data_IF_685322307109
#
_entry.id   IF_685322307109
#
_cell.length_a   1.000
_cell.length_b   1.000
_cell.length_c   1.000
_cell.angle_alpha   90.00
_cell.angle_beta   90.00
_cell.angle_gamma   90.00
#
_symmetry.space_group_name_H-M   'P 1'
#
loop_
_entity.id
_entity.type
_entity.pdbx_description
1 polymer ?
#
# COMPACT_ATOMS: atom_id res chain seq x y z
N UNK A 1 12.73 -33.72 17.23
CA UNK A 1 12.66 -32.31 17.49
C UNK A 1 11.69 -31.42 17.12
N UNK A 2 10.32 -30.87 18.36
CA UNK A 2 9.37 -30.22 18.08
C UNK A 2 9.61 -28.91 17.76
N UNK A 3 9.36 -28.62 16.18
CA UNK A 3 9.43 -27.23 16.84
C UNK A 3 8.64 -26.32 16.94
N UNK A 4 8.66 -25.62 18.10
CA UNK A 4 8.09 -24.60 18.60
C UNK A 4 7.21 -23.36 17.69
N UNK A 5 6.38 -23.45 17.08
CA UNK A 5 5.90 -22.25 16.33
C UNK A 5 5.53 -21.41 17.38
N UNK A 6 5.52 -19.73 16.79
CA UNK A 6 5.32 -18.78 17.23
C UNK A 6 3.60 -18.74 18.37
N UNK A 7 3.36 -18.51 19.05
CA UNK A 7 2.41 -18.18 19.90
C UNK A 7 1.73 -17.46 18.77
N UNK A 8 -0.12 -17.70 18.18
CA UNK A 8 -1.31 -17.48 18.00
C UNK A 8 -1.93 -15.91 18.15
N UNK A 9 -1.75 -14.75 18.05
CA UNK A 9 -2.14 -13.78 18.71
C UNK A 9 -3.61 -13.42 18.25
N UNK A 10 -5.08 -13.20 19.22
CA UNK A 10 -5.86 -12.66 18.89
C UNK A 10 -6.07 -11.64 17.82
N UNK A 11 -7.56 -12.00 17.18
CA UNK A 11 -7.44 -10.74 15.99
C UNK A 11 -8.11 -10.20 16.83
N UNK A 12 -7.91 -8.56 16.63
CA UNK A 12 -8.47 -7.68 17.25
C UNK A 12 -9.33 -6.97 15.91
N UNK A 13 -10.80 -6.09 16.63
CA UNK A 13 -11.15 -5.18 16.42
C UNK A 13 -11.81 -3.98 16.52
N UNK A 14 -11.55 -3.28 15.40
CA UNK A 14 -11.51 -1.59 15.68
C UNK A 14 -13.34 -0.93 15.48
N UNK A 15 -14.32 -2.26 14.75
CA UNK A 15 -15.32 -1.88 14.16
C UNK A 15 -15.38 -1.36 12.85
N UNK A 16 -14.69 -1.66 11.78
CA UNK A 16 -14.52 -0.81 10.87
C UNK A 16 -15.42 -2.55 9.84
N UNK A 17 -16.09 -2.09 9.31
CA UNK A 17 -17.16 -2.82 8.39
C UNK A 17 -15.60 -3.66 7.28
N UNK A 18 -14.88 -3.37 6.80
CA UNK A 18 -13.70 -3.63 6.03
C UNK A 18 -13.17 -5.01 6.91
N UNK A 19 -12.94 -4.88 8.12
CA UNK A 19 -11.97 -5.54 8.87
C UNK A 19 -13.00 -6.74 9.69
N UNK A 20 -14.07 -6.65 9.59
CA UNK A 20 -15.18 -7.67 10.32
C UNK A 20 -15.19 -9.15 9.65
N UNK A 21 -15.13 -9.56 8.47
CA UNK A 21 -14.50 -10.83 8.16
C UNK A 21 -13.66 -11.66 8.56
N UNK A 22 -12.71 -10.70 8.07
CA UNK A 22 -11.52 -11.38 8.75
C UNK A 22 -11.48 -11.75 10.73
N UNK A 23 -12.29 -10.55 11.30
CA UNK A 23 -11.90 -10.89 12.61
C UNK A 23 -12.74 -12.02 12.79
N UNK A 24 -13.97 -11.93 12.25
CA UNK A 24 -14.70 -12.99 12.80
C UNK A 24 -14.47 -14.34 12.54
N UNK A 25 -13.89 -14.46 10.91
CA UNK A 25 -13.56 -15.67 10.79
C UNK A 25 -12.49 -16.63 11.85
N UNK A 26 -11.77 -15.32 12.00
CA UNK A 26 -10.19 -15.38 13.31
C UNK A 26 -10.85 -15.89 14.35
N UNK A 27 -11.40 -15.10 15.02
CA UNK A 27 -12.52 -15.06 16.19
C UNK A 27 -12.76 -16.57 16.28
N UNK A 28 -13.60 -17.01 15.52
CA UNK A 28 -14.55 -18.14 15.56
C UNK A 28 -13.10 -19.22 15.59
N UNK A 29 -12.13 -19.51 14.76
CA UNK A 29 -11.55 -20.09 14.65
C UNK A 29 -10.73 -20.65 15.43
N UNK A 30 -10.07 -19.49 16.78
CA UNK A 30 -9.48 -19.29 18.32
C UNK A 30 -10.27 -19.49 19.21
N UNK A 31 -11.15 -19.15 19.38
CA UNK A 31 -12.42 -18.49 20.72
C UNK A 31 -13.80 -19.36 20.26
N UNK A 32 -14.60 -19.65 19.34
CA UNK A 32 -15.97 -19.65 19.57
C UNK A 32 -16.39 -21.66 19.40
N UNK A 33 -14.95 -21.41 18.42
CA UNK A 33 -14.85 -23.20 17.73
C UNK A 33 -14.12 -23.90 19.01
N UNK A 34 -13.06 -23.75 20.09
CA UNK A 34 -12.27 -24.03 20.92
C UNK A 34 -13.37 -24.79 22.22
N UNK A 35 -13.50 -25.69 22.33
CA UNK A 35 -14.29 -26.54 23.37
C UNK A 35 -13.87 -26.51 24.74
N UNK A 36 -12.54 -26.03 24.72
CA UNK A 36 -12.36 -26.10 26.19
C UNK A 36 -12.27 -24.69 27.14
N UNK A 37 -13.02 -23.80 25.90
CA UNK A 37 -13.48 -22.45 26.54
C UNK A 37 -14.86 -22.81 27.00
N UNK A 38 -15.82 -21.61 28.02
CA UNK A 38 -17.17 -21.62 28.07
C UNK A 38 -17.08 -19.82 28.10
N UNK A 39 -18.35 -19.73 27.81
CA UNK A 39 -19.14 -18.53 27.23
C UNK A 39 -18.40 -17.29 28.22
N UNK A 40 -18.47 -17.16 29.47
CA UNK A 40 -17.52 -16.10 30.46
C UNK A 40 -16.10 -16.36 29.28
N UNK A 41 -15.24 -17.18 29.84
CA UNK A 41 -14.20 -16.79 29.13
C UNK A 41 -14.00 -16.66 27.71
N UNK A 42 -14.36 -16.73 26.80
CA UNK A 42 -14.70 -16.26 25.85
C UNK A 42 -15.51 -15.26 25.35
N UNK A 43 -16.08 -15.01 26.57
CA UNK A 43 -16.77 -13.10 26.47
C UNK A 43 -15.36 -12.20 27.18
N UNK A 44 -14.49 -12.53 27.66
CA UNK A 44 -13.42 -12.11 28.56
C UNK A 44 -12.37 -11.74 27.18
N UNK A 45 -12.24 -13.05 25.99
CA UNK A 45 -11.80 -12.70 24.89
C UNK A 45 -11.87 -12.10 23.85
N UNK A 46 -13.73 -11.79 24.05
CA UNK A 46 -14.27 -10.91 23.31
C UNK A 46 -13.92 -9.17 23.46
N UNK A 47 -14.23 -9.02 24.76
CA UNK A 47 -13.55 -7.71 25.46
C UNK A 47 -12.26 -6.88 25.13
N UNK A 48 -11.30 -8.02 25.30
CA UNK A 48 -9.89 -8.07 24.96
C UNK A 48 -9.67 -7.98 23.32
N UNK A 49 -10.50 -8.32 22.20
CA UNK A 49 -10.08 -8.22 20.79
C UNK A 49 -10.56 -6.91 20.57
N UNK A 50 -11.85 -6.29 20.82
CA UNK A 50 -12.68 -5.22 20.36
C UNK A 50 -11.90 -4.31 20.92
N UNK A 51 -11.97 -3.05 20.01
CA UNK A 51 -11.18 -1.42 20.32
C UNK A 51 -12.50 -0.57 19.43
N UNK A 52 -11.97 0.67 20.64
CA UNK A 52 -12.63 1.86 20.30
C UNK A 52 -14.36 1.41 19.56
N UNK A 53 -14.88 1.85 18.68
CA UNK A 53 -16.26 1.60 18.28
C UNK A 53 -16.64 0.55 18.59
N UNK A 54 -16.12 -0.78 18.17
CA UNK A 54 -16.77 -2.19 18.51
C UNK A 54 -16.95 -2.50 19.62
N UNK A 55 -16.10 -1.70 20.75
CA UNK A 55 -15.87 -2.21 22.20
C UNK A 55 -17.77 -1.74 22.53
N UNK A 56 -18.03 -0.18 22.21
CA UNK A 56 -19.09 0.85 22.82
C UNK A 56 -20.40 -0.42 22.26
N UNK A 57 -20.92 -1.43 21.47
CA UNK A 57 -21.80 -2.22 21.23
C UNK A 57 -22.31 -2.95 22.38
N UNK A 58 -20.92 -3.51 23.45
CA UNK A 58 -21.25 -4.38 24.08
C UNK A 58 -21.49 -4.08 25.73
N UNK A 59 -20.58 -2.60 25.62
CA UNK A 59 -20.19 -2.23 26.96
C UNK A 59 -21.06 -2.39 28.42
N UNK A 60 -22.41 -1.87 27.91
CA UNK A 60 -23.20 -1.86 28.50
C UNK A 60 -23.66 -3.64 29.12
N UNK A 61 -23.25 -4.67 28.83
CA UNK A 61 -23.58 -5.79 29.01
C UNK A 61 -22.45 -6.49 30.09
N UNK A 62 -23.11 -6.96 31.21
CA UNK A 62 -22.50 -7.87 32.89
C UNK A 62 -21.56 -8.82 31.63
N UNK A 63 -20.35 -9.27 32.07
CA UNK A 63 -19.84 -10.53 31.75
C UNK A 63 -20.78 -11.61 32.34
N UNK A 64 -21.58 -12.10 31.77
CA UNK A 64 -21.98 -13.72 32.00
C UNK A 64 -22.06 -14.48 30.77
N UNK A 65 -22.68 -15.59 30.94
CA UNK A 65 -22.60 -16.64 30.54
C UNK A 65 -23.85 -16.73 28.79
N UNK A 66 -24.41 -16.08 29.38
CA UNK A 66 -25.63 -15.81 28.47
C UNK A 66 -25.48 -14.31 27.93
N UNK A 67 -25.37 -13.41 28.67
CA UNK A 67 -25.06 -12.12 27.75
C UNK A 67 -23.64 -12.22 26.53
N UNK A 68 -22.86 -13.41 26.37
CA UNK A 68 -21.79 -13.45 25.90
C UNK A 68 -22.86 -13.77 24.20
N UNK A 69 -23.86 -14.48 24.48
CA UNK A 69 -24.69 -14.78 22.85
C UNK A 69 -25.00 -13.56 22.22
N UNK A 70 -25.36 -13.12 23.38
CA UNK A 70 -26.28 -11.29 22.86
C UNK A 70 -24.96 -10.30 22.29
N UNK A 71 -23.96 -10.22 23.21
CA UNK A 71 -22.56 -9.51 22.66
C UNK A 71 -22.41 -10.07 21.27
N UNK A 72 -22.30 -11.32 21.09
CA UNK A 72 -21.94 -11.94 20.01
C UNK A 72 -22.87 -11.63 18.62
N UNK A 73 -24.25 -11.62 19.28
CA UNK A 73 -25.30 -11.17 17.99
C UNK A 73 -25.54 -10.22 17.60
N UNK A 74 -25.16 -8.98 18.91
CA UNK A 74 -25.17 -7.61 18.70
C UNK A 74 -24.10 -7.09 17.93
N UNK A 75 -22.91 -7.25 17.81
CA UNK A 75 -21.97 -7.44 16.72
C UNK A 75 -22.18 -7.97 15.61
N UNK A 76 -22.70 -9.08 15.02
CA UNK A 76 -23.05 -9.85 14.29
C UNK A 76 -23.51 -8.64 13.70
N UNK A 77 -24.95 -8.23 13.83
CA UNK A 77 -26.26 -7.53 13.43
C UNK A 77 -25.22 -6.28 13.20
N UNK A 78 -24.71 -5.51 13.58
CA UNK A 78 -23.83 -4.29 13.38
C UNK A 78 -23.09 -4.50 12.30
N UNK A 79 -22.14 -5.25 12.29
CA UNK A 79 -21.39 -5.70 11.46
C UNK A 79 -21.29 -6.66 10.29
N UNK A 80 -22.32 -7.63 10.17
CA UNK A 80 -21.71 -8.54 9.41
C UNK A 80 -23.11 -8.16 8.44
N UNK A 81 -23.00 -6.64 7.90
CA UNK A 81 -24.29 -6.45 7.03
C UNK A 81 -23.29 -6.23 5.69
N UNK A 82 -23.46 -7.24 5.11
CA UNK A 82 -23.65 -7.39 3.56
C UNK A 82 -23.47 -6.73 2.84
N UNK A 83 -24.45 -5.88 2.60
CA UNK A 83 -24.80 -5.01 1.81
C UNK A 83 -23.98 -3.62 2.01
N UNK A 84 -23.97 -3.32 3.26
CA UNK A 84 -22.69 -1.68 4.18
C UNK A 84 -21.38 -2.55 3.40
N UNK A 85 -20.64 -3.61 3.96
CA UNK A 85 -19.60 -4.47 3.64
C UNK A 85 -19.34 -4.16 2.05
N UNK A 86 -19.92 -4.84 1.12
CA UNK A 86 -20.16 -4.24 -0.28
C UNK A 86 -20.22 -3.14 -0.66
N UNK A 87 -20.85 -2.25 -0.37
CA UNK A 87 -20.77 -0.62 -0.73
C UNK A 87 -19.39 -0.02 -0.38
N UNK A 88 -19.09 -0.45 0.63
CA UNK A 88 -17.77 0.28 1.53
C UNK A 88 -16.59 -0.10 0.65
N UNK A 89 -16.69 -1.25 0.15
CA UNK A 89 -15.34 -2.06 -0.82
C UNK A 89 -15.13 -0.94 -2.34
N UNK A 90 -16.86 -1.14 -2.70
CA UNK A 90 -17.11 -0.14 -4.07
C UNK A 90 -16.71 0.79 -3.66
N UNK A 91 -16.81 1.57 -2.67
CA UNK A 91 -16.35 3.01 -2.19
C UNK A 91 -15.03 3.13 -2.27
N UNK A 92 -14.41 2.51 -2.09
CA UNK A 92 -12.93 2.19 -1.65
C UNK A 92 -12.05 2.23 -2.95
N UNK A 93 -12.56 1.13 -3.71
CA UNK A 93 -12.36 1.51 -5.27
C UNK A 93 -12.38 3.18 -5.90
N UNK A 94 -13.15 3.68 -5.80
CA UNK A 94 -13.73 5.43 -5.79
C UNK A 94 -12.87 6.04 -5.52
N UNK A 95 -12.43 5.71 -4.37
CA UNK A 95 -11.61 6.51 -3.44
C UNK A 95 -9.80 6.53 -3.51
N UNK A 96 -10.05 5.29 -4.60
CA UNK A 96 -8.34 5.00 -4.43
C UNK A 96 -7.38 6.35 -5.00
N UNK A 97 -6.41 6.80 -4.64
CA UNK A 97 -5.40 7.66 -4.84
C UNK A 97 -5.11 8.26 -6.33
N UNK A 98 -5.48 9.54 -6.50
CA UNK A 98 -5.25 10.05 -7.92
C UNK A 98 -3.67 10.31 -8.09
N UNK A 99 -3.12 9.79 -9.64
CA UNK A 99 -1.97 10.02 -9.60
C UNK A 99 -1.89 11.20 -10.04
N UNK A 100 -1.65 12.53 -9.92
CA UNK A 100 -1.74 13.95 -10.91
C UNK A 100 -0.11 13.88 -11.85
N UNK A 101 0.98 13.27 -11.36
CA UNK A 101 2.02 12.98 -11.86
C UNK A 101 2.86 11.80 -11.58
N UNK A 102 3.94 10.94 -12.88
CA UNK A 102 4.21 9.77 -12.34
C UNK A 102 4.45 9.60 -11.12
N UNK A 103 4.37 8.86 -10.39
CA UNK A 103 4.77 8.32 -9.20
C UNK A 103 4.63 6.55 -9.03
N UNK A 104 5.97 5.88 -9.01
CA UNK A 104 5.79 4.65 -8.81
C UNK A 104 5.29 4.32 -7.32
N UNK A 105 5.49 4.67 -6.31
CA UNK A 105 4.73 4.84 -5.12
C UNK A 105 2.73 4.78 -5.27
N UNK A 106 2.33 5.99 -5.79
CA UNK A 106 0.97 5.84 -5.92
C UNK A 106 0.62 4.84 -6.98
N UNK A 107 1.51 4.43 -7.98
CA UNK A 107 0.81 3.37 -8.99
C UNK A 107 0.77 2.26 -7.91
N UNK A 108 1.77 1.92 -7.20
CA UNK A 108 1.55 0.75 -6.17
C UNK A 108 0.72 0.43 -5.07
N UNK A 109 -0.04 1.54 -4.84
CA UNK A 109 -0.86 2.23 -4.05
C UNK A 109 -2.46 1.59 -4.65
N UNK A 110 -2.62 2.32 -5.69
CA UNK A 110 -3.74 2.34 -7.00
C UNK A 110 -3.39 0.26 -6.91
N UNK A 111 -2.64 -0.10 -7.27
CA UNK A 111 -2.76 -1.54 -7.58
C UNK A 111 -3.09 -2.53 -6.56
N UNK A 112 -2.57 -2.71 -5.16
CA UNK A 112 -2.50 -3.33 -3.27
C UNK A 112 -4.19 -3.20 -3.43
N UNK A 113 -4.53 -1.08 -3.18
CA UNK A 113 -5.98 -1.07 -2.81
C UNK A 113 -7.32 -1.78 -4.06
N UNK A 114 -6.81 -1.43 -5.18
CA UNK A 114 -7.71 -2.53 -5.98
C UNK A 114 -7.75 -3.67 -5.39
N UNK A 115 -6.55 -3.99 -5.65
CA UNK A 115 -6.43 -5.77 -5.30
C UNK A 115 -6.81 -6.40 -4.03
N UNK A 116 -7.29 -5.04 -3.29
CA UNK A 116 -7.88 -5.56 -2.11
C UNK A 116 -8.85 -6.06 -1.85
N UNK A 117 -9.76 -4.55 -2.54
CA UNK A 117 -11.33 -4.40 -3.02
C UNK A 117 -11.45 -5.97 -3.59
N UNK A 118 -11.18 -6.00 -4.90
CA UNK A 118 -11.38 -6.94 -5.49
C UNK A 118 -11.41 -8.03 -4.92
N UNK A 119 -10.52 -8.82 -4.52
CA UNK A 119 -10.75 -10.10 -3.76
C UNK A 119 -12.00 -10.39 -2.27
N UNK A 120 -11.93 -9.15 -1.31
CA UNK A 120 -13.19 -9.03 -1.19
C UNK A 120 -14.44 -9.02 -1.67
N UNK A 121 -14.72 -8.34 -2.75
CA UNK A 121 -16.06 -8.38 -3.37
C UNK A 121 -15.68 -10.04 -4.02
N UNK A 122 -15.21 -10.22 -4.40
CA UNK A 122 -15.40 -12.05 -4.78
C UNK A 122 -15.70 -12.78 -3.62
N UNK A 123 -15.02 -12.91 -2.53
CA UNK A 123 -15.27 -13.72 -1.29
C UNK A 123 -16.21 -13.10 -0.79
N UNK A 124 -17.35 -11.68 -0.79
CA UNK A 124 -18.64 -11.88 -0.74
C UNK A 124 -19.59 -12.04 -1.95
N UNK A 125 -19.08 -13.07 -2.46
CA UNK A 125 -20.26 -13.14 -3.95
C UNK A 125 -19.89 -12.48 -4.98
N UNK A 126 -19.37 -11.29 -5.27
CA UNK A 126 -20.06 -10.27 -6.64
C UNK A 126 -19.05 -10.24 -7.47
N UNK A 127 -20.10 -10.43 -8.42
CA UNK A 127 -19.31 -11.15 -9.33
C UNK A 127 -17.92 -9.82 -10.82
N UNK A 128 -17.03 -9.46 -9.86
CA UNK A 128 -16.08 -8.41 -10.21
C UNK A 128 -15.25 -8.76 -11.30
N UNK A 129 -15.24 -9.68 -11.13
CA UNK A 129 -14.21 -10.55 -12.88
C UNK A 129 -15.21 -10.49 -13.59
N UNK A 130 -16.72 -9.99 -14.21
CA UNK A 130 -17.21 -9.29 -15.50
C UNK A 130 -17.40 -8.04 -15.33
N UNK A 131 -16.43 -6.85 -14.25
CA UNK A 131 -16.68 -5.87 -14.46
C UNK A 131 -15.36 -5.00 -15.25
N UNK A 132 -14.60 -5.57 -15.88
CA UNK A 132 -13.30 -5.64 -16.41
C UNK A 132 -13.79 -4.07 -17.44
N UNK A 133 -13.93 -3.69 -18.07
CA UNK A 133 -14.14 -2.43 -18.85
C UNK A 133 -14.68 -1.03 -18.12
N UNK A 134 -15.65 -1.43 -16.52
CA UNK A 134 -16.04 -0.27 -16.18
C UNK A 134 -14.43 -0.05 -15.16
N UNK A 135 -13.81 -0.81 -14.59
CA UNK A 135 -12.91 -1.17 -13.67
C UNK A 135 -11.69 -0.75 -13.76
N UNK A 136 -11.51 -0.86 -15.72
CA UNK A 136 -10.33 -0.25 -16.32
C UNK A 136 -10.54 1.17 -16.12
N UNK A 137 -11.63 1.92 -16.41
CA UNK A 137 -12.31 3.23 -17.16
C UNK A 137 -12.02 3.69 -15.80
N UNK A 138 -12.39 2.94 -14.61
CA UNK A 138 -12.29 3.92 -13.04
C UNK A 138 -10.39 4.62 -12.96
N UNK A 139 -9.94 2.84 -13.33
CA UNK A 139 -8.80 3.05 -12.74
C UNK A 139 -7.75 3.92 -13.71
N UNK A 140 -8.46 3.64 -15.22
CA UNK A 140 -7.37 4.86 -15.70
C UNK A 140 -7.61 6.02 -16.12
N UNK A 141 -9.13 6.94 -14.86
CA UNK A 141 -8.60 8.07 -14.22
C UNK A 141 -8.00 8.50 -13.07
N UNK A 142 -7.65 7.38 -12.57
CA UNK A 142 -6.63 7.81 -11.77
C UNK A 142 -5.59 8.48 -12.04
N UNK A 143 -5.21 7.83 -13.30
CA UNK A 143 -3.64 7.88 -13.66
C UNK A 143 -3.05 9.29 -14.10
N UNK A 144 -2.13 9.70 -14.09
CA UNK A 144 -1.62 10.67 -14.92
C UNK A 144 -1.66 10.80 -16.37
N UNK A 145 -1.55 11.86 -17.08
CA UNK A 145 -2.23 11.94 -18.62
C UNK A 145 -1.34 11.62 -19.08
N UNK A 146 0.00 11.26 -18.68
CA UNK A 146 1.18 10.31 -19.66
C UNK A 146 1.02 9.02 -19.76
N UNK A 147 0.77 8.31 -18.62
CA UNK A 147 0.75 7.03 -17.77
C UNK A 147 -0.25 6.85 -18.86
N UNK A 148 -1.63 7.36 -18.71
CA UNK A 148 -2.25 6.83 -19.33
C UNK A 148 -2.87 6.99 -21.21
N UNK A 149 -2.01 7.60 -21.45
CA UNK A 149 -1.94 7.61 -22.97
C UNK A 149 -1.04 6.65 -23.32
N UNK A 150 0.62 6.01 -22.48
CA UNK A 150 0.65 4.73 -22.96
C UNK A 150 0.27 3.69 -22.71
N UNK A 151 -0.87 3.61 -21.55
CA UNK A 151 -1.99 2.50 -21.70
C UNK A 151 -2.35 2.75 -22.66
N UNK A 152 -3.45 3.43 -23.03
CA UNK A 152 -3.92 3.47 -24.65
C UNK A 152 -2.94 3.13 -26.10
N UNK A 153 -1.66 3.73 -25.67
CA UNK A 153 -0.96 3.38 -26.50
C UNK A 153 -0.32 1.72 -26.90
N UNK A 154 -0.85 1.30 -25.51
CA UNK A 154 -0.20 -0.19 -25.33
C UNK A 154 -1.06 -1.16 -26.27
N UNK A 155 -2.54 -0.83 -26.19
CA UNK A 155 -3.88 -1.56 -26.80
C UNK A 155 -3.60 -1.72 -28.35
N UNK A 156 -3.68 -2.33 -28.78
CA UNK A 156 -3.15 -2.91 -30.73
C UNK A 156 -4.58 -3.49 -30.97
N UNK A 157 -5.44 -3.37 -31.09
CA UNK A 157 -6.81 -4.07 -31.53
C UNK A 157 -8.42 -3.43 -30.46
N UNK A 158 -8.95 -3.54 -31.54
CA UNK A 158 -10.56 -3.55 -30.78
C UNK A 158 -11.27 -4.23 -29.95
N UNK A 159 -9.90 -5.18 -29.29
CA UNK A 159 -10.59 -5.51 -28.05
C UNK A 159 -10.65 -5.17 -26.68
N UNK A 160 -11.67 -5.44 -25.67
CA UNK A 160 -11.73 -4.73 -24.62
C UNK A 160 -10.76 -5.59 -23.78
N UNK A 161 -9.66 -5.23 -23.06
CA UNK A 161 -8.61 -5.59 -22.50
C UNK A 161 -9.09 -6.06 -21.06
N UNK A 162 -8.71 -7.22 -20.50
CA UNK A 162 -9.37 -7.57 -19.60
C UNK A 162 -8.03 -6.77 -18.33
N UNK A 163 -8.92 -7.04 -17.06
CA UNK A 163 -8.41 -6.43 -15.80
C UNK A 163 -6.75 -6.43 -15.31
N UNK A 164 -6.62 -7.61 -15.73
CA UNK A 164 -5.21 -8.52 -15.70
C UNK A 164 -4.33 -7.82 -16.38
N UNK A 165 -4.65 -7.20 -17.70
CA UNK A 165 -3.77 -7.06 -18.81
C UNK A 165 -3.15 -5.79 -18.03
N UNK A 166 -4.29 -5.03 -17.92
CA UNK A 166 -4.27 -3.44 -17.04
C UNK A 166 -3.54 -3.33 -16.08
N UNK A 167 -3.49 -4.83 -15.17
CA UNK A 167 -3.02 -4.03 -13.80
C UNK A 167 -1.64 -4.70 -14.01
N UNK A 168 -1.23 -5.50 -15.07
CA UNK A 168 0.13 -5.86 -15.16
C UNK A 168 0.98 -5.23 -16.08
N UNK A 169 0.09 -4.02 -16.68
CA UNK A 169 0.89 -2.72 -17.31
C UNK A 169 1.13 -1.77 -16.20
N UNK A 170 0.48 -1.37 -15.33
CA UNK A 170 1.00 -1.03 -13.83
C UNK A 170 1.71 -1.50 -13.03
N UNK A 171 2.08 -2.47 -13.20
CA UNK A 171 3.19 -2.73 -12.47
C UNK A 171 4.26 -2.66 -12.97
N UNK A 172 4.32 -3.10 -14.46
CA UNK A 172 5.55 -3.05 -15.28
C UNK A 172 5.86 -1.70 -15.08
N UNK A 173 5.04 -0.51 -15.27
CA UNK A 173 5.20 0.96 -15.49
C UNK A 173 5.73 1.26 -14.06
N UNK A 174 5.05 0.91 -12.90
CA UNK A 174 5.31 1.44 -10.98
C UNK A 174 6.82 0.79 -10.71
N UNK A 175 7.24 -0.33 -11.84
CA UNK A 175 8.62 -0.75 -11.86
C UNK A 175 9.64 -0.23 -12.49
N UNK A 176 9.36 0.22 -13.63
CA UNK A 176 9.96 1.36 -14.59
C UNK A 176 10.69 2.66 -13.82
N UNK A 177 9.63 3.53 -13.32
CA UNK A 177 9.76 4.37 -12.73
C UNK A 177 10.22 4.36 -11.24
N UNK A 178 10.20 3.56 -10.47
CA UNK A 178 11.36 2.76 -9.61
C UNK A 178 12.43 3.05 -9.83
N UNK A 179 13.14 2.15 -10.94
CA UNK A 179 14.33 2.16 -11.00
C UNK A 179 14.79 3.36 -11.85
N UNK A 180 13.97 3.97 -12.36
CA UNK A 180 14.40 5.24 -12.85
C UNK A 180 14.92 6.53 -11.71
N UNK A 181 14.23 6.39 -10.57
CA UNK A 181 14.21 7.38 -9.56
C UNK A 181 15.31 6.76 -8.65
N UNK A 182 15.67 5.23 -8.38
CA UNK A 182 16.76 4.63 -8.23
C UNK A 182 18.37 5.30 -8.76
N UNK A 183 17.81 5.27 -10.29
CA UNK A 183 18.75 5.51 -10.74
C UNK A 183 19.46 7.25 -10.53
N UNK A 184 18.61 8.15 -10.33
CA UNK A 184 18.34 9.06 -10.13
C UNK A 184 19.12 9.88 -8.93
N UNK A 185 18.84 9.10 -7.79
CA UNK A 185 19.23 9.51 -6.70
C UNK A 185 20.57 8.77 -6.46
N UNK A 186 21.14 8.08 -6.73
CA UNK A 186 22.54 7.45 -7.31
C UNK A 186 23.35 8.31 -7.94
N UNK A 187 23.05 8.88 -8.89
CA UNK A 187 23.58 10.16 -9.68
C UNK A 187 23.87 11.27 -8.84
N UNK A 188 23.09 11.28 -7.98
CA UNK A 188 22.99 12.74 -6.78
C UNK A 188 23.88 12.63 -5.83
N UNK A 189 24.15 11.28 -4.80
CA UNK A 189 24.89 11.12 -4.47
C UNK A 189 26.57 10.92 -4.83
N UNK A 190 26.66 10.36 -5.68
CA UNK A 190 28.11 10.49 -6.53
C UNK A 190 28.79 11.53 -7.07
N UNK A 191 27.72 12.79 -7.17
CA UNK A 191 28.31 14.10 -7.27
C UNK A 191 28.86 14.64 -5.98
N UNK A 192 28.46 14.67 -4.69
CA UNK A 192 28.81 15.16 -3.57
C UNK A 192 29.94 14.63 -2.96
N UNK A 193 31.01 13.75 -3.95
CA UNK A 193 32.49 13.13 -3.26
C UNK A 193 33.65 13.61 -4.18
N UNK A 194 33.75 14.76 -3.98
CA UNK A 194 35.19 15.62 -4.22
C UNK A 194 35.50 16.60 -3.99
N UNK A 195 35.54 17.04 -2.38
CA UNK A 195 36.50 17.98 -2.22
C UNK A 195 36.84 17.96 -1.11
N UNK A 196 38.08 16.77 -1.00
CA UNK A 196 39.41 16.58 0.10
C UNK A 196 40.27 16.94 -0.52
N UNK A 197 40.43 18.41 0.70
CA UNK A 197 41.81 18.62 0.32
C UNK A 197 42.92 17.66 0.12
N UNK A 198 43.97 17.21 -1.22
CA UNK A 198 45.07 16.85 -0.92
C UNK A 198 46.09 18.21 -0.43
N UNK A 199 46.49 18.26 0.99
CA UNK A 199 47.67 18.93 1.35
C UNK A 199 48.86 18.32 0.92
N UNK A 200 49.52 18.73 -0.61
CA UNK A 200 51.17 18.04 -0.39
C UNK A 200 51.97 19.45 -0.09
N UNK A 201 52.26 19.72 1.14
CA UNK A 201 52.83 20.28 1.29
C UNK A 201 54.68 20.66 0.67
N UNK A 202 54.84 21.24 -0.54
CA UNK A 202 56.29 21.55 -0.64
C UNK A 202 56.30 23.13 -0.67
N UNK A 203 57.33 23.19 0.28
CA UNK A 203 58.32 24.71 0.65
C UNK A 203 58.89 25.20 -0.63
N UNK A 204 58.30 26.28 -0.45
CA UNK A 204 59.35 27.45 -1.44
C UNK A 204 59.64 28.74 -0.74
N UNK A 205 60.57 28.88 -0.64
CA UNK A 205 61.44 30.17 0.47
C UNK A 205 61.34 31.48 -1.06
N UNK A 206 60.61 32.48 -0.55
CA UNK A 206 60.93 33.38 -1.00
C UNK A 206 62.17 34.35 -1.52
N UNK A 207 62.60 34.84 -2.65
CA UNK A 207 63.34 35.85 -2.73
C UNK A 207 63.15 36.10 -4.37
N UNK A 208 62.57 36.92 -4.67
CA UNK A 208 62.55 37.99 -5.62
C UNK A 208 63.08 37.39 -7.28
N UNK A 209 62.28 37.60 -7.65
CA UNK A 209 62.51 38.46 -9.22
C UNK A 209 63.55 38.49 -10.38
N UNK A 210 63.31 37.90 -11.61
CA UNK A 210 63.24 38.26 -13.07
C UNK A 210 62.18 37.72 -13.83
N UNK A 211 61.75 38.05 -14.70
CA UNK A 211 60.99 38.17 -16.09
C UNK A 211 61.38 37.11 -16.49
N UNK A 212 60.44 36.19 -17.05
CA UNK A 212 59.94 35.80 -18.64
C UNK A 212 58.69 35.05 -18.44
N UNK A 213 58.29 35.57 -19.88
CA UNK A 213 57.44 35.56 -21.06
C UNK A 213 57.11 34.05 -21.24
N UNK A 214 55.77 33.81 -21.52
CA UNK A 214 54.93 32.80 -22.02
C UNK A 214 53.70 32.86 -22.57
N UNK A 215 53.77 32.84 -24.19
CA UNK A 215 51.95 33.06 -24.23
C UNK A 215 51.42 32.08 -24.54
N UNK A 216 50.03 32.03 -24.12
CA UNK A 216 49.06 31.45 -24.24
C UNK A 216 48.31 31.04 -25.84
N UNK A 217 48.52 30.10 -26.20
CA UNK A 217 47.74 30.09 -27.75
C UNK A 217 46.87 29.60 -28.10
N UNK A 218 45.69 29.59 -26.94
CA UNK A 218 44.17 29.43 -27.26
C UNK A 218 43.34 30.18 -26.89
N UNK A 219 43.78 31.58 -26.82
CA UNK A 219 42.90 32.27 -26.07
C UNK A 219 42.59 33.95 -27.09
N UNK A 220 41.85 33.38 -28.10
CA UNK A 220 41.33 34.49 -29.22
C UNK A 220 39.98 34.32 -29.27
N UNK A 221 38.90 34.56 -28.72
CA UNK A 221 37.67 34.89 -29.05
C UNK A 221 37.09 35.65 -30.70
N UNK A 222 36.09 35.14 -31.44
CA UNK A 222 34.82 35.59 -30.96
C UNK A 222 34.79 36.98 -30.66
N UNK A 223 35.00 38.20 -31.57
CA UNK A 223 34.25 38.75 -32.51
C UNK A 223 34.66 40.13 -33.32
#
# INVERSE_FOLDING_TARGET
>A
MNIKLPQIDLPHFNGTYENWLPFYEGFKALVLDNPSLNNIQRFYYLLSALKNDSIQVVQSLEISDHNFDIAWQLLKDRYENKRVIVQNHIKGIFELPVMSKENHGILRKIIDGFSKHQRALKSLGQPISTWDTLLIYILSNKLDNHTRREWEASLKSDQLPDITIFLDFLKNKAQLLETLDTRETNRVVGVKSDKSFMRSSSHLVTKANDQFRTDCRFCRDIT
#
